data_IF_022222165558
#
_entry.id   IF_022222165558
#
_cell.length_a   1.000
_cell.length_b   1.000
_cell.length_c   1.000
_cell.angle_alpha   90.00
_cell.angle_beta   90.00
_cell.angle_gamma   90.00
#
_symmetry.space_group_name_H-M   'P 1'
#
loop_
_entity.id
_entity.type
_entity.pdbx_description
1 polymer ?
#
# COMPACT_ATOMS: atom_id res chain seq x y z
N UNK A 1 -8.90 -36.78 -63.78
CA UNK A 1 -10.22 -37.13 -63.13
C UNK A 1 -9.45 -37.08 -61.49
N UNK A 2 -9.23 -35.76 -61.22
CA UNK A 2 -8.79 -35.80 -59.65
C UNK A 2 -8.95 -34.51 -59.11
N UNK A 3 -10.21 -35.01 -58.19
CA UNK A 3 -10.55 -33.46 -57.21
C UNK A 3 -9.45 -33.56 -56.25
N UNK A 4 -8.88 -31.86 -56.27
CA UNK A 4 -8.27 -31.55 -55.55
C UNK A 4 -8.63 -30.85 -54.11
N UNK A 5 -8.79 -31.33 -52.96
CA UNK A 5 -9.09 -31.07 -51.25
C UNK A 5 -8.10 -29.55 -51.28
N UNK A 6 -9.08 -28.50 -51.07
CA UNK A 6 -8.66 -27.39 -50.64
C UNK A 6 -8.77 -27.38 -48.97
N UNK A 7 -7.56 -27.75 -47.99
CA UNK A 7 -8.01 -27.34 -46.82
C UNK A 7 -7.39 -26.12 -46.87
N UNK A 8 -8.56 -25.13 -46.06
CA UNK A 8 -8.19 -23.73 -46.04
C UNK A 8 -7.87 -23.86 -44.26
N UNK A 9 -6.19 -23.66 -44.37
CA UNK A 9 -5.91 -23.14 -42.94
C UNK A 9 -6.29 -21.91 -42.64
N UNK A 10 -6.86 -21.38 -41.65
CA UNK A 10 -7.32 -20.19 -41.33
C UNK A 10 -6.03 -19.60 -40.32
N UNK A 11 -5.23 -18.63 -40.60
CA UNK A 11 -4.07 -17.87 -39.83
C UNK A 11 -4.91 -17.36 -39.06
N UNK A 12 -4.94 -17.62 -38.14
CA UNK A 12 -5.28 -16.54 -36.82
C UNK A 12 -4.14 -15.60 -36.34
N UNK A 13 -4.01 -14.26 -37.54
CA UNK A 13 -3.67 -13.05 -36.79
C UNK A 13 -3.65 -12.59 -35.36
N UNK A 14 -3.22 -13.09 -34.42
CA UNK A 14 -2.96 -12.43 -32.87
C UNK A 14 -2.88 -11.18 -33.59
N UNK A 15 -3.62 -10.18 -33.20
CA UNK A 15 -3.37 -8.16 -33.14
C UNK A 15 -2.98 -8.54 -31.70
N UNK A 16 -1.68 -8.00 -31.48
CA UNK A 16 -1.57 -7.47 -30.06
C UNK A 16 -1.58 -6.46 -30.09
N UNK A 17 -3.07 -5.75 -29.80
CA UNK A 17 -3.05 -4.32 -29.80
C UNK A 17 -2.29 -3.90 -27.90
N UNK A 18 -1.55 -3.78 -28.51
CA UNK A 18 -0.31 -2.94 -26.97
C UNK A 18 -1.79 -1.79 -26.36
N UNK A 19 -2.20 -2.51 -25.18
CA UNK A 19 -2.67 -1.40 -24.80
C UNK A 19 -2.26 -0.83 -23.97
N UNK A 20 -1.77 0.42 -24.29
CA UNK A 20 -1.05 1.71 -23.68
C UNK A 20 -1.35 1.53 -22.45
N UNK A 21 -1.16 1.66 -21.40
CA UNK A 21 -1.93 2.49 -19.86
C UNK A 21 -2.23 3.29 -19.98
N UNK A 22 -4.04 3.50 -20.03
CA UNK A 22 -4.53 4.46 -19.85
C UNK A 22 -4.03 4.97 -18.77
N UNK A 23 -3.31 6.37 -19.02
CA UNK A 23 -2.77 7.07 -18.02
C UNK A 23 -3.87 7.90 -17.08
N UNK A 24 -3.42 7.46 -15.94
CA UNK A 24 -4.83 7.49 -14.77
C UNK A 24 -4.95 9.13 -14.71
N UNK A 25 -6.16 9.53 -15.88
CA UNK A 25 -6.61 10.81 -15.27
C UNK A 25 -6.96 10.83 -13.77
N UNK A 26 -6.31 11.88 -13.38
CA UNK A 26 -6.62 12.42 -12.13
C UNK A 26 -8.21 12.94 -11.93
N UNK A 27 -9.12 12.19 -11.91
CA UNK A 27 -10.46 12.21 -11.39
C UNK A 27 -10.43 12.76 -10.18
N UNK A 28 -10.73 14.03 -9.94
CA UNK A 28 -11.03 14.45 -8.36
C UNK A 28 -12.00 13.67 -7.69
N UNK A 29 -11.03 12.58 -6.94
CA UNK A 29 -11.52 11.58 -6.09
C UNK A 29 -11.54 12.01 -4.67
N UNK A 30 -13.10 11.63 -4.33
CA UNK A 30 -13.50 12.32 -2.74
C UNK A 30 -12.59 11.40 -2.11
N UNK A 31 -11.42 10.99 -2.45
CA UNK A 31 -10.67 10.45 -1.25
C UNK A 31 -9.09 10.03 -1.08
N UNK A 32 -8.74 11.56 -1.64
CA UNK A 32 -7.44 11.87 -2.13
C UNK A 32 -6.64 11.65 -1.05
N UNK A 33 -7.27 11.95 0.18
CA UNK A 33 -5.96 11.58 1.31
C UNK A 33 -6.51 9.94 2.04
N UNK A 34 -7.29 9.38 1.30
CA UNK A 34 -7.76 7.63 1.86
C UNK A 34 -7.70 6.41 1.18
N UNK A 35 -7.28 5.46 1.53
CA UNK A 35 -6.75 4.06 0.55
C UNK A 35 -8.03 3.95 -0.26
N UNK A 36 -7.62 3.39 -1.43
CA UNK A 36 -9.26 3.63 -2.22
C UNK A 36 -8.86 1.94 -3.13
N UNK A 37 -9.74 1.78 -4.03
CA UNK A 37 -9.43 -0.19 -4.30
C UNK A 37 -10.17 0.59 -6.04
N UNK A 38 -9.63 -0.19 -6.88
CA UNK A 38 -10.34 -0.15 -8.11
C UNK A 38 -10.07 -1.92 -8.36
N UNK A 39 -11.48 -2.39 -8.87
CA UNK A 39 -11.50 -3.88 -8.92
C UNK A 39 -12.18 -4.00 -10.22
N UNK A 40 -11.65 -5.01 -11.26
CA UNK A 40 -12.45 -5.10 -12.76
C UNK A 40 -12.32 -7.05 -12.59
N UNK A 41 -13.58 -7.33 -12.54
CA UNK A 41 -14.13 -8.67 -12.32
C UNK A 41 -14.43 -8.88 -13.88
N UNK A 42 -13.99 -10.44 -14.16
CA UNK A 42 -14.40 -11.22 -15.51
C UNK A 42 -15.26 -11.99 -15.31
N UNK A 43 -16.23 -12.54 -15.51
CA UNK A 43 -17.32 -13.42 -15.03
C UNK A 43 -17.29 -13.99 -16.29
N UNK A 44 -17.20 -15.10 -16.52
CA UNK A 44 -17.42 -16.04 -17.13
C UNK A 44 -18.13 -17.45 -16.42
N UNK A 45 -19.17 -17.53 -16.43
CA UNK A 45 -20.21 -19.05 -15.91
C UNK A 45 -20.85 -19.49 -17.26
N UNK A 46 -20.36 -21.12 -16.71
CA UNK A 46 -20.83 -22.10 -17.43
C UNK A 46 -21.17 -23.18 -16.84
N UNK A 47 -22.33 -22.86 -15.75
CA UNK A 47 -22.37 -23.72 -14.57
C UNK A 47 -22.25 -22.99 -13.49
N UNK A 48 -21.74 -24.21 -12.10
CA UNK A 48 -21.21 -23.50 -11.20
C UNK A 48 -19.39 -22.65 -11.44
N UNK A 49 -19.18 -21.28 -10.81
CA UNK A 49 -18.12 -20.79 -11.86
C UNK A 49 -17.99 -19.91 -10.59
N UNK A 50 -16.52 -19.86 -10.36
CA UNK A 50 -15.63 -18.90 -9.66
C UNK A 50 -15.78 -17.50 -10.41
N UNK A 51 -16.09 -16.62 -9.70
CA UNK A 51 -15.28 -15.22 -10.15
C UNK A 51 -13.80 -15.00 -9.84
N UNK A 52 -13.01 -14.82 -10.64
CA UNK A 52 -11.76 -14.09 -10.87
C UNK A 52 -11.77 -12.56 -11.08
N UNK A 53 -10.94 -11.73 -10.70
CA UNK A 53 -10.48 -10.29 -11.02
C UNK A 53 -9.26 -9.89 -10.73
N UNK A 54 -9.22 -8.27 -11.22
CA UNK A 54 -7.66 -8.08 -10.54
C UNK A 54 -8.27 -6.74 -9.91
N UNK A 55 -7.44 -6.10 -9.65
CA UNK A 55 -8.09 -4.92 -9.02
C UNK A 55 -6.31 -4.21 -8.43
N UNK A 56 -6.38 -2.80 -7.79
CA UNK A 56 -5.32 -2.41 -7.76
C UNK A 56 -5.66 -1.44 -6.59
N UNK A 57 -4.82 -1.29 -5.51
CA UNK A 57 -4.98 -0.41 -3.90
C UNK A 57 -4.52 0.35 -4.31
N UNK A 58 -4.98 1.47 -4.16
CA UNK A 58 -3.92 3.21 -3.89
C UNK A 58 -3.63 3.82 -2.60
N UNK A 59 -2.98 3.76 -2.03
CA UNK A 59 -2.64 4.36 -1.10
C UNK A 59 -1.84 5.40 -1.49
N UNK A 60 -2.68 6.74 -0.98
CA UNK A 60 -2.29 8.45 -0.94
C UNK A 60 -1.18 8.21 0.24
N UNK A 61 0.03 8.27 0.17
CA UNK A 61 0.92 7.86 0.78
C UNK A 61 2.22 8.81 0.54
N UNK A 62 3.31 9.00 0.85
CA UNK A 62 5.03 9.39 1.14
C UNK A 62 4.94 9.84 -0.22
N UNK A 63 4.38 10.44 -0.93
CA UNK A 63 4.28 11.67 -1.65
C UNK A 63 3.98 11.34 -2.97
N UNK A 64 4.03 9.67 -3.14
CA UNK A 64 3.95 8.75 -4.23
C UNK A 64 2.76 8.70 -4.33
N UNK A 65 1.70 8.41 -5.03
CA UNK A 65 0.53 7.68 -5.43
C UNK A 65 0.81 5.79 -5.66
N UNK A 66 0.95 5.39 -4.23
CA UNK A 66 1.69 4.00 -4.54
C UNK A 66 -0.02 2.72 -4.70
N UNK A 67 0.20 2.48 -6.17
CA UNK A 67 -0.63 1.16 -6.20
C UNK A 67 0.11 -0.45 -6.32
N UNK A 68 -0.83 -0.82 -5.80
CA UNK A 68 -0.49 -2.38 -5.70
C UNK A 68 -1.44 -3.13 -5.95
N UNK A 69 -1.00 -3.86 -7.29
CA UNK A 69 -2.12 -5.20 -8.16
C UNK A 69 -2.29 -5.69 -6.83
N UNK A 70 -3.10 -6.39 -6.90
CA UNK A 70 -3.78 -7.93 -6.02
C UNK A 70 -4.85 -8.98 -6.89
N UNK A 71 -5.14 -9.77 -6.73
CA UNK A 71 -6.16 -10.64 -7.29
C UNK A 71 -6.99 -10.85 -6.55
N UNK A 72 -8.51 -10.90 -6.90
CA UNK A 72 -10.05 -11.00 -6.25
C UNK A 72 -9.85 -12.36 -6.76
N UNK A 73 -10.94 -13.31 -5.70
CA UNK A 73 -11.10 -14.18 -6.13
C UNK A 73 -12.77 -14.89 -5.29
N UNK A 74 -13.75 -15.36 -5.76
CA UNK A 74 -14.86 -15.74 -5.15
C UNK A 74 -15.74 -16.60 -5.54
N UNK A 75 -16.64 -17.51 -5.06
CA UNK A 75 -17.54 -18.36 -5.33
C UNK A 75 -18.81 -17.82 -5.14
N UNK A 76 -19.58 -18.01 -6.70
CA UNK A 76 -21.03 -17.63 -7.16
C UNK A 76 -21.82 -18.51 -6.91
N UNK A 77 -22.84 -18.78 -6.27
CA UNK A 77 -23.86 -19.47 -6.62
C UNK A 77 -24.94 -18.89 -6.94
N UNK A 78 -24.95 -19.09 -8.37
CA UNK A 78 -25.91 -19.19 -9.48
C UNK A 78 -25.76 -19.42 -10.66
N UNK A 79 -27.44 -20.34 -11.16
CA UNK A 79 -27.23 -20.60 -12.60
C UNK A 79 -27.14 -19.20 -13.27
N UNK A 80 -26.30 -19.41 -14.02
CA UNK A 80 -26.04 -17.61 -15.20
C UNK A 80 -25.36 -17.99 -16.19
N UNK A 81 -25.58 -18.15 -17.57
CA UNK A 81 -24.98 -18.34 -18.62
C UNK A 81 -24.30 -16.91 -19.09
N UNK A 82 -23.26 -16.61 -19.31
CA UNK A 82 -23.25 -15.60 -19.94
C UNK A 82 -21.48 -14.78 -19.57
N UNK A 83 -21.11 -14.08 -20.53
CA UNK A 83 -19.79 -13.08 -19.83
C UNK A 83 -20.42 -12.07 -19.46
N UNK A 84 -20.20 -11.95 -17.99
CA UNK A 84 -19.87 -9.97 -17.57
C UNK A 84 -18.77 -9.57 -16.93
N UNK A 85 -18.69 -8.07 -17.25
CA UNK A 85 -17.78 -7.56 -16.99
C UNK A 85 -18.50 -6.53 -15.68
N UNK A 86 -17.80 -6.61 -14.40
CA UNK A 86 -17.77 -5.96 -13.60
C UNK A 86 -16.78 -4.87 -13.24
N UNK A 87 -16.51 -3.56 -12.82
CA UNK A 87 -16.00 -2.53 -12.46
C UNK A 87 -16.18 -1.95 -11.21
N UNK A 88 -15.81 -1.78 -9.77
CA UNK A 88 -16.31 -1.14 -8.61
C UNK A 88 -14.36 -1.00 -8.20
N UNK A 89 -15.27 0.33 -7.54
CA UNK A 89 -13.99 1.11 -7.09
C UNK A 89 -14.75 1.97 -5.55
N UNK A 90 -13.59 1.96 -4.59
CA UNK A 90 -13.91 2.58 -3.26
C UNK A 90 -13.22 2.54 -2.39
N UNK A 91 -13.96 3.56 -1.03
CA UNK A 91 -12.46 3.38 -0.24
C UNK A 91 -12.57 2.39 0.74
N UNK A 92 -11.34 1.82 0.98
CA UNK A 92 -10.82 1.27 2.08
C UNK A 92 -10.45 1.67 3.32
N UNK A 93 -11.62 1.68 4.46
CA UNK A 93 -11.31 1.70 5.77
C UNK A 93 -10.68 1.25 6.80
N UNK A 94 -9.85 1.90 8.03
CA UNK A 94 -8.99 0.95 9.05
C UNK A 94 -8.32 0.01 8.46
N UNK A 95 -7.73 0.91 7.85
CA UNK A 95 -6.11 -0.05 6.98
C UNK A 95 -4.89 0.79 7.50
N UNK A 96 -4.22 0.08 8.48
CA UNK A 96 -3.27 0.61 9.27
C UNK A 96 -1.84 0.07 8.44
N UNK A 97 -1.62 -1.28 8.19
CA UNK A 97 -0.68 -1.25 7.43
C UNK A 97 -1.14 -2.31 6.39
N UNK A 98 -0.40 -2.34 5.12
CA UNK A 98 -0.54 -2.84 4.04
C UNK A 98 -0.53 -4.23 3.90
N UNK A 99 -0.39 -5.12 5.04
CA UNK A 99 -0.61 -6.66 5.20
C UNK A 99 -1.67 -6.84 5.47
N UNK A 100 -2.20 -5.90 6.42
CA UNK A 100 -4.17 -6.35 6.94
C UNK A 100 -5.09 -5.84 5.27
N UNK A 101 -4.98 -5.76 4.39
CA UNK A 101 -5.40 -5.82 3.30
C UNK A 101 -5.75 -7.19 2.88
N UNK A 102 -4.91 -8.10 2.58
CA UNK A 102 -5.38 -9.26 1.94
C UNK A 102 -5.92 -10.29 2.49
N UNK A 103 -7.12 -11.26 2.46
CA UNK A 103 -7.68 -11.75 2.97
C UNK A 103 -9.00 -12.05 2.76
N UNK A 104 -10.18 -12.82 3.35
CA UNK A 104 -11.64 -13.47 2.75
C UNK A 104 -12.16 -11.93 3.51
N UNK A 105 -13.16 -11.74 2.68
CA UNK A 105 -14.31 -10.46 2.82
C UNK A 105 -15.48 -10.79 2.92
N UNK A 106 -16.12 -10.36 3.73
CA UNK A 106 -17.93 -10.96 3.78
C UNK A 106 -18.65 -9.62 3.44
N UNK A 107 -19.51 -9.61 3.03
CA UNK A 107 -20.52 -8.57 3.21
C UNK A 107 -20.98 -8.23 4.68
N UNK A 108 -21.29 -6.90 4.84
CA UNK A 108 -21.79 -6.59 6.45
C UNK A 108 -22.92 -5.67 6.11
N UNK A 109 -23.75 -6.15 5.13
CA UNK A 109 -24.56 -5.12 5.04
C UNK A 109 -26.28 -6.08 4.28
N UNK A 110 -26.21 -7.49 4.28
CA UNK A 110 -26.90 -7.88 3.75
C UNK A 110 -26.83 -8.12 1.90
N UNK A 111 -28.05 -8.13 1.51
CA UNK A 111 -27.81 -8.38 -0.67
C UNK A 111 -27.16 -6.60 -0.76
N UNK A 112 -25.89 -6.96 -1.68
CA UNK A 112 -25.80 -6.11 -2.97
C UNK A 112 -27.08 -5.60 -3.24
N UNK A 113 -27.05 -3.91 -3.06
CA UNK A 113 -28.49 -3.33 -3.82
C UNK A 113 -27.59 -3.46 -5.20
N UNK A 114 -28.19 -4.04 -6.21
CA UNK A 114 -27.58 -3.96 -7.64
C UNK A 114 -29.09 -3.52 -8.18
N UNK A 115 -29.15 -2.71 -9.41
CA UNK A 115 -30.27 -1.46 -9.65
C UNK A 115 -29.35 -1.27 -11.03
N UNK A 116 -30.34 -1.97 -12.19
CA UNK A 116 -29.90 -1.98 -13.57
C UNK A 116 -28.95 -1.17 -13.96
N UNK A 117 -27.50 -1.42 -14.05
CA UNK A 117 -26.13 -0.98 -14.37
C UNK A 117 -25.17 -0.62 -13.22
N UNK A 118 -25.87 -0.53 -12.03
CA UNK A 118 -24.91 -0.30 -10.92
C UNK A 118 -25.43 -0.68 -9.21
N UNK A 119 -24.82 -0.57 -8.47
CA UNK A 119 -25.07 -1.11 -7.12
C UNK A 119 -23.92 -0.46 -5.88
N UNK A 120 -24.30 -0.76 -5.10
CA UNK A 120 -22.96 -0.71 -4.06
C UNK A 120 -22.95 -1.58 -3.06
N UNK A 121 -22.14 -2.20 -2.40
CA UNK A 121 -21.82 -2.60 -1.34
C UNK A 121 -20.70 -2.64 -0.48
N UNK A 122 -20.60 -3.22 0.95
CA UNK A 122 -19.96 -2.89 1.96
C UNK A 122 -19.34 -4.41 2.58
N UNK A 123 -17.94 -4.46 2.42
CA UNK A 123 -17.74 -6.12 2.63
C UNK A 123 -15.90 -5.48 4.10
N UNK A 124 -16.19 -6.58 4.51
CA UNK A 124 -15.35 -5.97 5.78
C UNK A 124 -14.75 -7.45 5.96
N UNK A 125 -13.17 -7.27 6.75
CA UNK A 125 -12.13 -8.55 6.23
C UNK A 125 -12.66 -9.18 7.21
N UNK A 126 -12.64 -10.80 7.65
CA UNK A 126 -13.06 -11.38 8.46
C UNK A 126 -12.18 -11.73 9.33
N UNK A 127 -10.89 -11.25 8.97
CA UNK A 127 -9.51 -11.58 10.45
C UNK A 127 -9.71 -10.12 11.14
N UNK A 128 -9.75 -9.11 10.37
CA UNK A 128 -9.47 -8.01 11.25
C UNK A 128 -10.51 -6.91 11.06
N UNK A 129 -10.34 -5.16 10.90
CA UNK A 129 -10.84 -4.40 10.94
C UNK A 129 -11.57 -3.75 9.75
N UNK A 130 -10.55 -3.90 8.49
CA UNK A 130 -10.62 -3.15 7.40
C UNK A 130 -11.68 -3.64 6.42
N UNK A 131 -12.19 -2.43 6.13
CA UNK A 131 -13.11 -2.69 5.36
C UNK A 131 -13.45 -1.62 4.30
N UNK A 132 -14.25 -2.13 3.11
CA UNK A 132 -14.60 -1.68 1.58
C UNK A 132 -15.43 -1.53 1.12
N UNK A 133 -15.82 -0.14 0.56
CA UNK A 133 -16.92 0.30 0.46
C UNK A 133 -16.95 0.36 -0.96
N UNK A 134 -17.38 -0.56 -1.97
CA UNK A 134 -17.54 -0.19 -2.89
C UNK A 134 -18.48 0.42 -4.23
N UNK A 135 -18.77 0.92 -5.07
CA UNK A 135 -19.41 1.40 -6.17
C UNK A 135 -19.74 0.50 -7.17
N UNK A 136 -20.42 -0.35 -7.62
CA UNK A 136 -20.09 -1.01 -8.77
C UNK A 136 -21.05 -0.62 -9.94
N UNK A 137 -20.23 -1.17 -11.14
CA UNK A 137 -20.63 -0.24 -12.47
C UNK A 137 -20.52 -2.03 -13.34
N UNK A 138 -21.97 -2.50 -14.10
CA UNK A 138 -21.84 -3.91 -14.86
C UNK A 138 -22.16 -3.26 -16.15
N UNK A 139 -21.87 -4.46 -17.15
CA UNK A 139 -21.84 -4.27 -18.26
C UNK A 139 -22.23 -5.84 -18.64
N UNK A 140 -23.24 -5.91 -18.98
CA UNK A 140 -23.89 -7.43 -18.97
C UNK A 140 -25.20 -7.92 -17.70
N UNK A 141 -25.47 -9.21 -18.18
CA UNK A 141 -27.25 -9.67 -17.15
C UNK A 141 -26.56 -10.34 -16.06
N UNK A 142 -26.78 -9.84 -15.01
CA UNK A 142 -26.96 -9.86 -13.89
C UNK A 142 -25.21 -10.19 -12.90
N UNK A 143 -25.46 -9.85 -11.40
CA UNK A 143 -24.67 -10.44 -10.56
C UNK A 143 -25.52 -11.17 -9.38
N UNK A 144 -24.72 -12.04 -9.70
CA UNK A 144 -24.71 -12.69 -8.24
C UNK A 144 -23.49 -12.59 -7.26
N UNK A 145 -23.49 -11.45 -6.33
CA UNK A 145 -22.41 -11.54 -5.71
C UNK A 145 -22.60 -12.57 -4.50
N UNK A 146 -22.18 -13.69 -4.62
CA UNK A 146 -21.75 -14.66 -3.72
C UNK A 146 -22.09 -14.38 -2.12
N UNK A 147 -22.89 -14.74 -1.50
CA UNK A 147 -23.08 -14.44 -0.03
C UNK A 147 -21.57 -15.20 0.48
N UNK A 148 -20.89 -15.98 0.32
CA UNK A 148 -19.99 -16.41 0.44
C UNK A 148 -18.79 -16.07 0.90
N UNK A 149 -18.24 -14.51 0.46
CA UNK A 149 -17.20 -13.85 0.71
C UNK A 149 -16.32 -13.60 -0.75
N UNK A 150 -15.84 -12.47 -0.61
CA UNK A 150 -14.60 -12.47 -1.67
C UNK A 150 -12.87 -12.58 -1.13
N UNK A 151 -12.07 -13.36 -1.72
CA UNK A 151 -10.46 -13.19 -1.29
C UNK A 151 -9.57 -12.55 -1.98
N UNK A 152 -9.37 -11.56 -1.24
CA UNK A 152 -8.08 -10.93 -1.82
C UNK A 152 -6.75 -11.55 -1.91
N UNK A 153 -6.02 -11.41 -2.57
CA UNK A 153 -4.64 -11.93 -2.34
C UNK A 153 -3.51 -10.72 -3.37
N UNK A 154 -2.70 -10.51 -2.46
CA UNK A 154 -1.66 -9.56 -2.60
C UNK A 154 -0.25 -10.34 -2.76
N UNK A 155 0.06 -10.97 -4.35
CA UNK A 155 1.25 -11.62 -4.62
C UNK A 155 2.71 -10.69 -4.27
N UNK A 156 3.47 -10.39 -3.32
CA UNK A 156 4.67 -10.19 -3.50
C UNK A 156 4.90 -8.87 -2.31
N UNK A 157 4.00 -9.02 -1.60
CA UNK A 157 4.28 -8.05 -0.32
C UNK A 157 5.63 -8.54 -0.06
N UNK A 158 6.74 -7.38 -0.12
CA UNK A 158 7.89 -7.92 0.63
C UNK A 158 8.06 -7.81 2.04
N UNK A 159 8.40 -9.29 2.35
CA UNK A 159 8.61 -9.23 4.18
C UNK A 159 10.32 -9.24 4.33
N UNK A 160 10.67 -8.69 5.17
CA UNK A 160 11.88 -7.91 6.12
C UNK A 160 12.54 -6.69 5.02
N UNK A 161 11.95 -5.91 5.38
CA UNK A 161 13.14 -4.38 5.41
C UNK A 161 13.63 -4.40 6.86
N UNK A 162 14.68 -3.36 7.11
CA UNK A 162 14.76 -3.26 8.43
C UNK A 162 13.70 -2.51 9.29
N UNK A 163 13.24 -2.61 10.72
CA UNK A 163 12.73 -1.52 11.03
C UNK A 163 13.11 -0.62 12.05
N UNK A 164 14.56 -0.73 11.65
CA UNK A 164 15.15 0.41 12.91
C UNK A 164 16.42 0.92 12.07
N UNK A 165 16.59 2.13 11.79
CA UNK A 165 18.09 2.63 10.93
C UNK A 165 18.75 3.97 12.26
N UNK A 166 19.88 3.78 12.23
CA UNK A 166 20.96 4.79 12.96
C UNK A 166 21.14 5.41 11.88
N UNK A 167 21.25 6.78 12.29
CA UNK A 167 21.78 7.89 11.38
C UNK A 167 22.88 8.44 12.81
N UNK A 168 24.12 8.93 12.26
CA UNK A 168 25.58 9.62 12.93
C UNK A 168 25.41 10.61 12.52
N UNK A 169 25.71 11.58 13.60
CA UNK A 169 26.07 13.14 13.84
C UNK A 169 27.35 12.89 14.08
N UNK A 170 28.06 14.37 13.21
CA UNK A 170 29.29 14.78 13.89
C UNK A 170 29.36 15.24 15.58
N UNK A 171 30.25 15.60 15.66
CA UNK A 171 30.57 16.31 17.24
C UNK A 171 29.61 17.95 17.06
N UNK A 172 28.90 17.95 18.06
CA UNK A 172 27.94 19.31 18.20
C UNK A 172 27.29 19.92 16.57
N UNK A 173 27.23 18.20 15.68
CA UNK A 173 26.53 19.28 14.31
C UNK A 173 25.26 18.08 14.60
N UNK A 174 23.82 19.19 13.49
CA UNK A 174 22.99 19.20 13.72
C UNK A 174 22.48 18.61 12.29
N UNK A 175 23.28 19.08 11.09
CA UNK A 175 22.56 18.69 9.89
C UNK A 175 22.88 16.98 9.85
N UNK A 176 22.24 16.49 8.55
CA UNK A 176 21.85 15.13 7.95
C UNK A 176 23.30 15.09 6.89
N UNK A 177 23.75 14.30 7.30
CA UNK A 177 24.98 14.41 6.54
C UNK A 177 24.79 13.33 5.21
N UNK A 178 25.98 13.32 4.60
CA UNK A 178 26.01 12.27 2.87
C UNK A 178 25.74 10.89 3.42
N UNK A 179 26.30 10.16 4.64
CA UNK A 179 25.70 9.10 4.82
C UNK A 179 24.54 8.51 5.25
N UNK A 180 24.27 9.48 6.01
CA UNK A 180 22.55 9.95 7.21
C UNK A 180 21.68 10.14 5.81
N UNK A 181 21.68 11.00 4.86
CA UNK A 181 21.05 11.24 3.58
C UNK A 181 20.92 9.49 2.46
N UNK A 182 21.76 8.63 3.09
CA UNK A 182 21.74 7.13 1.60
C UNK A 182 21.11 6.63 2.31
N UNK A 183 21.19 6.80 3.92
CA UNK A 183 20.53 5.68 4.87
C UNK A 183 18.93 6.19 4.74
N UNK A 184 18.47 7.01 4.76
CA UNK A 184 17.18 8.02 4.65
C UNK A 184 16.97 7.48 3.31
N UNK A 185 17.53 7.38 2.40
CA UNK A 185 17.06 7.29 1.14
C UNK A 185 17.05 5.58 1.11
N UNK A 186 17.50 4.99 1.10
CA UNK A 186 17.26 3.42 1.73
C UNK A 186 16.04 2.96 2.25
N UNK A 187 15.93 3.62 3.38
CA UNK A 187 14.97 4.16 4.35
C UNK A 187 13.49 4.34 3.41
N UNK A 188 13.66 5.42 2.78
CA UNK A 188 12.29 5.38 1.64
C UNK A 188 12.44 4.75 0.67
N UNK A 189 13.02 4.11 -0.25
CA UNK A 189 12.77 3.31 -1.07
C UNK A 189 12.73 1.95 -0.81
N UNK A 190 13.11 0.82 0.79
CA UNK A 190 12.33 0.02 1.32
C UNK A 190 10.88 -0.06 2.15
N UNK A 191 10.24 1.27 2.46
CA UNK A 191 9.43 1.60 2.91
C UNK A 191 8.63 2.24 1.91
N UNK A 192 8.66 2.67 0.79
CA UNK A 192 8.39 3.38 -0.02
C UNK A 192 6.81 2.61 -0.53
N UNK A 193 5.70 3.29 -0.71
CA UNK A 193 4.54 2.64 -0.97
C UNK A 193 4.30 1.85 0.39
N UNK A 194 4.45 2.05 1.58
CA UNK A 194 3.85 1.14 2.88
C UNK A 194 3.15 2.48 3.94
N UNK A 195 2.13 2.02 4.12
CA UNK A 195 1.31 2.53 5.31
C UNK A 195 2.22 2.55 6.58
N UNK A 196 3.11 3.55 6.88
CA UNK A 196 4.23 3.86 8.19
C UNK A 196 3.82 4.12 8.96
N UNK A 197 4.54 4.31 10.12
CA UNK A 197 4.07 5.23 11.66
C UNK A 197 5.88 5.19 11.46
N UNK A 198 6.69 6.25 11.90
CA UNK A 198 7.95 6.64 11.93
C UNK A 198 8.62 6.91 13.06
N UNK A 199 9.25 6.76 13.87
CA UNK A 199 9.59 7.19 15.31
C UNK A 199 11.02 7.84 15.26
N UNK A 200 11.19 8.72 15.39
CA UNK A 200 12.42 9.80 15.31
C UNK A 200 12.89 10.08 16.63
N UNK A 201 13.98 9.16 17.05
CA UNK A 201 14.74 9.72 18.54
C UNK A 201 16.22 10.28 18.44
N UNK A 202 16.21 11.75 18.48
CA UNK A 202 17.61 12.26 18.07
C UNK A 202 18.15 11.91 20.08
N UNK A 203 19.64 11.51 19.93
CA UNK A 203 20.39 11.46 21.21
C UNK A 203 21.82 12.20 20.90
N UNK A 204 21.89 12.37 21.75
CA UNK A 204 23.66 12.82 22.00
C UNK A 204 24.63 12.31 22.70
N UNK A 205 26.27 11.92 23.24
CA UNK A 205 26.64 11.37 23.53
C UNK A 205 26.97 12.13 24.74
N UNK A 206 27.81 11.81 25.86
CA UNK A 206 27.98 12.66 27.45
C UNK A 206 28.83 13.68 27.10
N UNK A 207 29.47 13.84 25.94
CA UNK A 207 30.49 15.24 26.05
C UNK A 207 29.86 15.75 25.51
N UNK A 208 28.66 15.76 24.66
CA UNK A 208 28.57 17.11 23.87
C UNK A 208 27.68 18.41 24.75
N UNK A 209 27.28 19.20 24.82
CA UNK A 209 27.14 20.55 25.34
C UNK A 209 25.78 20.52 25.11
N UNK A 210 24.38 20.76 25.62
CA UNK A 210 23.04 21.03 26.12
C UNK A 210 22.23 20.11 25.17
N UNK A 211 22.62 18.70 25.44
CA UNK A 211 22.20 17.83 24.85
C UNK A 211 20.86 17.55 24.47
N UNK A 212 19.68 18.17 25.64
CA UNK A 212 18.13 18.09 25.12
C UNK A 212 18.15 18.48 23.69
N UNK A 213 18.70 20.17 23.76
CA UNK A 213 18.34 20.96 22.53
C UNK A 213 19.15 19.99 21.55
N UNK A 214 20.50 19.92 21.23
CA UNK A 214 20.76 19.33 20.47
C UNK A 214 20.23 18.22 19.70
N UNK A 215 19.67 17.12 20.66
CA UNK A 215 18.72 15.97 20.27
C UNK A 215 17.46 16.53 19.38
N UNK A 216 16.92 17.57 19.81
CA UNK A 216 15.42 18.05 19.28
C UNK A 216 16.48 18.36 17.44
N UNK A 217 16.89 19.48 17.70
CA UNK A 217 17.70 19.99 16.40
C UNK A 217 17.95 18.25 15.28
N UNK A 218 18.33 17.19 15.85
CA UNK A 218 18.62 16.52 15.25
C UNK A 218 17.62 15.74 14.89
N UNK A 219 16.61 15.42 15.63
CA UNK A 219 15.41 14.95 15.59
C UNK A 219 14.89 15.93 14.01
N UNK A 220 14.80 16.80 14.36
CA UNK A 220 14.02 18.09 13.17
C UNK A 220 14.31 17.57 12.54
N UNK A 221 15.27 17.90 11.79
CA UNK A 221 16.73 17.63 10.55
C UNK A 221 16.51 16.92 9.64
N UNK A 222 16.10 15.54 10.74
CA UNK A 222 15.29 14.24 10.25
C UNK A 222 14.22 14.63 9.68
N UNK A 223 13.28 14.41 10.98
CA UNK A 223 11.80 14.79 10.19
C UNK A 223 11.68 15.90 9.12
N UNK A 224 12.37 17.06 8.72
CA UNK A 224 12.20 18.00 7.60
C UNK A 224 12.55 16.94 6.61
N UNK A 225 13.90 16.18 6.89
CA UNK A 225 13.85 15.49 5.45
C UNK A 225 12.73 14.83 4.90
N UNK A 226 12.69 13.79 5.93
CA UNK A 226 11.50 12.58 5.26
C UNK A 226 10.34 13.32 4.85
N UNK A 227 9.51 14.68 5.24
CA UNK A 227 8.92 15.35 4.95
C UNK A 227 8.82 16.13 3.85
N UNK A 228 9.72 16.50 3.12
CA UNK A 228 10.66 17.29 2.28
C UNK A 228 10.69 15.76 1.15
N UNK A 229 10.58 14.63 1.43
CA UNK A 229 10.40 13.16 0.46
C UNK A 229 9.06 12.87 0.58
N UNK A 230 8.74 13.60 1.28
CA UNK A 230 6.62 13.59 1.09
C UNK A 230 6.22 12.05 2.04
N UNK A 231 7.09 11.78 3.20
CA UNK A 231 6.16 11.55 4.21
C UNK A 231 5.59 12.14 4.71
N UNK A 232 4.09 11.98 4.86
CA UNK A 232 2.95 12.82 6.06
C UNK A 232 3.43 13.03 7.25
N UNK A 233 3.58 14.58 7.62
CA UNK A 233 3.92 14.62 8.81
C UNK A 233 3.73 14.41 9.99
N UNK A 234 1.98 13.78 10.11
CA UNK A 234 1.19 13.16 10.91
C UNK A 234 1.78 11.49 11.56
N UNK A 235 2.79 11.42 10.50
CA UNK A 235 3.33 10.32 10.31
C UNK A 235 4.64 9.37 11.05
N UNK A 236 5.02 11.27 11.64
CA UNK A 236 6.34 10.64 12.34
C UNK A 236 6.16 11.80 13.64
N UNK A 237 6.74 10.92 14.35
CA UNK A 237 6.70 11.30 15.80
C UNK A 237 7.82 11.57 16.16
N UNK A 238 8.69 12.47 16.61
CA UNK A 238 9.67 12.76 17.43
C UNK A 238 9.76 13.02 18.60
N UNK A 239 11.07 11.71 19.52
CA UNK A 239 11.57 11.97 20.50
C UNK A 239 12.29 12.77 21.03
N UNK A 240 13.04 13.60 22.47
CA UNK A 240 14.13 14.03 22.47
C UNK A 240 14.38 13.18 23.68
N UNK A 241 15.87 12.63 23.38
CA UNK A 241 16.53 11.41 24.39
C UNK A 241 17.96 11.93 25.06
N UNK A 242 18.43 13.07 24.55
CA UNK A 242 19.47 13.37 25.09
C UNK A 242 20.24 12.59 24.95
N UNK A 243 21.38 12.27 25.96
CA UNK A 243 22.39 11.31 26.61
C UNK A 243 21.28 9.81 26.97
N UNK A 244 20.02 10.49 27.40
CA UNK A 244 19.25 9.07 27.95
C UNK A 244 19.28 7.81 26.61
N UNK A 245 19.26 6.75 27.51
CA UNK A 245 19.45 5.30 26.29
C UNK A 245 20.42 5.11 25.41
N UNK A 246 21.70 5.85 25.67
CA UNK A 246 22.79 5.80 24.82
C UNK A 246 23.05 4.08 24.41
N UNK A 247 23.31 4.43 22.73
CA UNK A 247 23.28 2.85 22.51
C UNK A 247 24.92 2.12 22.80
N UNK A 248 25.37 2.84 22.76
CA UNK A 248 27.02 2.02 23.97
C UNK A 248 27.03 2.77 25.32
N UNK A 249 26.71 2.12 26.19
CA UNK A 249 26.78 2.99 28.07
C UNK A 249 28.29 3.45 28.02
N UNK A 250 28.61 5.10 27.83
CA UNK A 250 29.63 5.25 28.47
C UNK A 250 29.64 6.15 29.72
N UNK A 251 30.88 6.55 30.29
CA UNK A 251 30.99 7.43 31.27
C UNK A 251 30.65 8.96 31.30
N UNK A 252 30.02 9.95 31.74
CA UNK A 252 30.00 10.75 31.56
C UNK A 252 31.32 11.78 31.71
N UNK A 253 31.06 12.59 30.15
CA UNK A 253 32.01 13.39 29.66
C UNK A 253 32.93 12.56 28.08
N UNK A 254 32.67 11.66 28.05
CA UNK A 254 32.82 10.30 26.64
C UNK A 254 32.92 10.82 25.35
N UNK A 255 33.35 11.21 24.82
CA UNK A 255 32.90 11.54 22.83
C UNK A 255 32.90 10.34 22.43
N UNK A 256 31.38 9.70 21.94
CA UNK A 256 31.46 8.18 21.11
C UNK A 256 30.48 9.02 20.14
N UNK A 257 31.04 8.76 18.81
CA UNK A 257 30.00 8.52 17.77
C UNK A 257 28.56 7.91 17.78
N UNK A 258 28.53 6.69 18.11
CA UNK A 258 27.49 5.50 18.16
C UNK A 258 26.76 6.34 18.95
N UNK A 259 26.69 7.40 20.19
CA UNK A 259 26.24 7.66 21.24
C UNK A 259 25.39 8.88 20.16
N UNK A 260 25.76 9.37 19.30
CA UNK A 260 25.46 10.57 18.61
C UNK A 260 24.91 10.20 17.38
N UNK A 261 23.60 9.62 17.52
CA UNK A 261 23.05 9.22 16.75
C UNK A 261 21.13 10.13 16.57
N UNK A 262 20.40 9.60 15.39
CA UNK A 262 19.45 9.74 15.36
C UNK A 262 18.96 8.65 15.08
N UNK A 263 17.90 7.75 15.80
CA UNK A 263 17.28 6.14 16.07
C UNK A 263 15.66 6.39 15.24
N UNK A 264 15.72 6.01 14.21
CA UNK A 264 14.66 5.93 13.89
C UNK A 264 14.01 4.29 13.65
N UNK A 265 12.72 4.22 13.98
CA UNK A 265 11.76 3.15 14.80
C UNK A 265 10.32 3.42 13.24
N UNK A 266 10.31 1.89 12.43
CA UNK A 266 9.12 1.48 11.69
C UNK A 266 8.12 0.98 12.40
N UNK A 267 6.89 1.24 12.61
CA UNK A 267 5.96 0.43 12.94
C UNK A 267 4.89 0.33 12.03
#
# INVERSE_FOLDING_TARGET
>A
MNSAKYTAAALLLSLFVGATPASAQTKDTPWKDTPWVEIETISVMAGVGGQNGEGQLNLPNLGTNCVYPFTVSGFGAGLQVGVSKVTASGPVKNLTQIEDFPGTYSSTGGQATLVAGGGSMSLKNNANNVSVDLTLQTVGISLGVAREGLTIDMPGLPVNAPRVYLLEFGFEKTWVNADSRKTLNDLLDAWKCRFVNIDVAGHTDTKEADNLNLSELRAVAVQTYLAGAGVVPSRITTKIAGERGLQVPTPEGVRLRSNRVVVLTIH
#
